data_IF_357853964514
#
_entry.id   IF_357853964514
#
_cell.length_a   1.000
_cell.length_b   1.000
_cell.length_c   1.000
_cell.angle_alpha   90.00
_cell.angle_beta   90.00
_cell.angle_gamma   90.00
#
_symmetry.space_group_name_H-M   'P 1'
#
loop_
_entity.id
_entity.type
_entity.pdbx_description
1 polymer ?
#
# COMPACT_ATOMS: atom_id res chain seq x y z
N UNK A 1 -61.62 -26.27 -7.54
CA UNK A 1 -61.54 -27.63 -6.95
C UNK A 1 -60.87 -28.16 -7.08
N UNK A 2 -60.38 -28.28 -8.34
CA UNK A 2 -58.64 -29.23 -8.19
C UNK A 2 -57.70 -28.83 -7.62
N UNK A 3 -57.09 -27.47 -6.80
CA UNK A 3 -56.14 -27.27 -6.35
C UNK A 3 -56.53 -27.83 -5.29
N UNK A 4 -58.03 -27.92 -4.63
CA UNK A 4 -58.44 -28.30 -3.51
C UNK A 4 -57.86 -30.04 -3.36
N UNK A 5 -58.09 -30.64 -4.54
CA UNK A 5 -57.92 -32.00 -4.43
C UNK A 5 -56.81 -32.59 -4.59
N UNK A 6 -55.88 -31.14 -4.88
CA UNK A 6 -54.13 -31.92 -5.04
C UNK A 6 -54.19 -31.13 -3.44
N UNK A 7 -54.37 -30.64 -2.94
CA UNK A 7 -54.06 -30.20 -1.52
C UNK A 7 -54.19 -31.31 -0.79
N UNK A 8 -55.66 -32.12 -0.59
CA UNK A 8 -56.13 -33.05 0.39
C UNK A 8 -55.12 -34.43 -0.35
N UNK A 9 -54.73 -34.80 -1.53
CA UNK A 9 -53.65 -35.26 -1.65
C UNK A 9 -53.10 -35.54 -1.26
N UNK A 10 -52.08 -34.62 -1.35
CA UNK A 10 -50.39 -34.17 -0.66
C UNK A 10 -50.57 -34.00 0.68
N UNK A 11 -51.49 -33.64 1.63
CA UNK A 11 -52.09 -33.98 3.05
C UNK A 11 -51.86 -35.08 3.60
N UNK A 12 -52.30 -36.68 2.67
CA UNK A 12 -52.23 -37.39 2.48
C UNK A 12 -51.20 -38.43 2.37
N UNK A 13 -50.35 -38.27 1.28
CA UNK A 13 -48.80 -38.65 1.16
C UNK A 13 -48.34 -38.24 1.96
N UNK A 14 -47.75 -36.89 2.69
CA UNK A 14 -47.17 -36.87 3.29
C UNK A 14 -47.74 -37.43 5.26
N UNK A 15 -48.50 -38.00 5.23
CA UNK A 15 -48.66 -39.04 6.44
C UNK A 15 -48.40 -40.68 6.22
N UNK A 16 -48.90 -40.79 5.14
CA UNK A 16 -47.94 -42.19 4.44
C UNK A 16 -46.51 -42.27 3.96
N UNK A 17 -46.03 -41.17 3.74
CA UNK A 17 -44.37 -41.62 3.61
C UNK A 17 -44.11 -40.25 4.26
N UNK A 18 -43.47 -40.55 5.24
CA UNK A 18 -42.61 -40.01 6.69
C UNK A 18 -41.41 -39.31 6.00
N UNK A 19 -41.01 -40.01 5.29
CA UNK A 19 -39.67 -39.53 5.03
C UNK A 19 -39.58 -38.45 3.58
N UNK A 20 -40.68 -38.15 3.32
CA UNK A 20 -41.10 -37.13 2.33
C UNK A 20 -41.70 -36.17 2.68
N UNK A 21 -42.91 -36.75 3.88
CA UNK A 21 -43.64 -35.76 4.49
C UNK A 21 -43.48 -34.00 4.44
N UNK A 22 -42.53 -33.66 4.93
CA UNK A 22 -42.15 -32.18 4.50
C UNK A 22 -42.37 -31.67 3.41
N UNK A 23 -42.29 -32.49 2.48
CA UNK A 23 -42.16 -32.13 0.72
C UNK A 23 -43.76 -32.04 0.73
N UNK A 24 -44.38 -32.97 0.94
CA UNK A 24 -45.97 -33.24 0.27
C UNK A 24 -46.49 -32.39 1.22
N UNK A 25 -46.50 -32.20 2.61
CA UNK A 25 -47.07 -31.18 3.56
C UNK A 25 -46.55 -29.41 2.98
N UNK A 26 -45.59 -29.31 2.30
CA UNK A 26 -45.70 -28.11 1.76
C UNK A 26 -46.53 -27.82 0.30
N UNK A 27 -45.96 -28.57 -0.27
CA UNK A 27 -46.99 -28.84 -1.54
C UNK A 27 -48.17 -28.55 -1.62
N UNK A 28 -48.75 -29.27 -0.74
CA UNK A 28 -50.31 -29.36 -0.13
C UNK A 28 -50.61 -27.98 0.26
N UNK A 29 -49.95 -27.30 1.59
CA UNK A 29 -50.28 -26.20 1.67
C UNK A 29 -50.49 -25.17 0.76
N UNK A 30 -48.93 -25.09 -0.41
CA UNK A 30 -49.09 -24.13 -1.36
C UNK A 30 -50.29 -24.08 -2.24
N UNK A 31 -51.07 -25.96 -2.44
CA UNK A 31 -52.30 -25.55 -3.22
C UNK A 31 -53.33 -25.40 -2.81
N UNK A 32 -53.30 -25.54 -1.34
CA UNK A 32 -54.61 -24.97 -0.64
C UNK A 32 -54.63 -23.42 -0.60
N UNK A 33 -53.29 -23.03 -0.55
CA UNK A 33 -52.91 -21.15 -0.82
C UNK A 33 -53.66 -20.85 -2.26
N UNK A 34 -53.30 -21.50 -3.34
CA UNK A 34 -53.83 -20.94 -4.25
C UNK A 34 -55.18 -21.42 -4.57
N UNK A 35 -55.52 -22.59 -4.21
CA UNK A 35 -57.23 -22.52 -4.12
C UNK A 35 -57.92 -21.40 -3.46
N UNK A 36 -57.52 -20.81 -1.83
CA UNK A 36 -57.76 -19.69 -1.12
C UNK A 36 -57.80 -18.55 -1.89
N UNK A 37 -56.64 -18.37 -2.88
CA UNK A 37 -56.62 -17.03 -3.90
C UNK A 37 -57.97 -16.99 -4.79
N UNK A 38 -58.21 -18.09 -5.21
CA UNK A 38 -59.34 -18.31 -6.42
C UNK A 38 -60.82 -17.73 -5.71
N UNK A 39 -60.66 -18.54 -4.70
CA UNK A 39 -61.75 -18.88 -4.13
C UNK A 39 -61.65 -18.53 -2.56
N UNK A 40 -61.72 -17.36 -1.79
CA UNK A 40 -61.39 -16.59 -0.68
C UNK A 40 -62.41 -17.47 0.94
N UNK A 41 -63.37 -17.47 0.02
CA UNK A 41 -64.96 -17.91 0.95
C UNK A 41 -64.92 -19.30 0.96
N UNK A 42 -64.30 -19.94 0.28
CA UNK A 42 -64.52 -21.50 0.57
C UNK A 42 -63.78 -22.09 2.08
N UNK A 43 -65.12 -22.45 2.62
CA UNK A 43 -64.82 -22.56 3.79
C UNK A 43 -64.44 -23.98 4.21
N UNK A 44 -64.55 -24.77 3.33
CA UNK A 44 -63.49 -26.14 3.07
C UNK A 44 -62.47 -26.31 3.11
N UNK A 45 -61.87 -25.58 2.09
CA UNK A 45 -60.33 -25.44 1.41
C UNK A 45 -59.62 -24.85 2.95
N UNK A 46 -60.60 -23.56 3.32
CA UNK A 46 -59.87 -22.82 4.61
C UNK A 46 -59.55 -23.90 5.76
N UNK A 47 -60.77 -24.84 6.39
CA UNK A 47 -60.78 -25.75 7.05
C UNK A 47 -59.57 -26.90 6.99
N UNK A 48 -59.37 -27.23 5.88
CA UNK A 48 -58.57 -28.28 5.05
C UNK A 48 -56.83 -27.54 5.49
N UNK A 49 -56.55 -26.41 4.96
CA UNK A 49 -55.48 -25.67 4.94
C UNK A 49 -55.22 -25.56 7.07
N UNK A 50 -56.24 -24.80 7.31
CA UNK A 50 -55.75 -25.11 9.09
C UNK A 50 -55.40 -26.44 9.59
N UNK A 51 -56.09 -27.33 9.62
CA UNK A 51 -55.96 -28.57 9.94
C UNK A 51 -54.24 -28.88 9.44
N UNK A 52 -54.13 -28.89 8.61
CA UNK A 52 -52.43 -28.84 7.66
C UNK A 52 -51.43 -28.05 8.47
N UNK A 53 -52.01 -27.00 8.51
CA UNK A 53 -50.98 -26.42 9.34
C UNK A 53 -50.57 -26.69 10.75
N UNK A 54 -51.84 -27.15 11.27
CA UNK A 54 -51.64 -27.74 13.02
C UNK A 54 -50.70 -28.86 12.85
N UNK A 55 -51.03 -29.89 12.03
CA UNK A 55 -49.91 -30.76 11.70
C UNK A 55 -48.71 -30.56 11.50
N UNK A 56 -48.29 -29.73 10.39
CA UNK A 56 -47.17 -29.02 10.09
C UNK A 56 -46.43 -28.68 11.46
N UNK A 57 -47.41 -28.28 12.39
CA UNK A 57 -46.59 -26.88 13.40
C UNK A 57 -46.22 -28.56 14.48
N UNK A 58 -47.00 -29.40 15.04
CA UNK A 58 -47.16 -30.49 15.45
C UNK A 58 -45.91 -31.41 15.13
N UNK A 59 -44.76 -31.61 13.57
CA UNK A 59 -44.34 -31.63 13.44
C UNK A 59 -43.04 -30.69 13.31
N UNK A 60 -43.06 -29.77 13.65
CA UNK A 60 -41.57 -29.01 13.46
C UNK A 60 -41.46 -28.27 12.26
N UNK A 61 -42.71 -29.09 11.33
CA UNK A 61 -42.63 -28.41 9.68
C UNK A 61 -42.73 -27.29 9.27
N UNK A 62 -41.57 -25.88 8.69
CA UNK A 62 -41.80 -24.73 8.71
C UNK A 62 -42.90 -24.66 7.27
N UNK A 63 -44.16 -23.41 7.52
CA UNK A 63 -45.13 -23.82 6.72
C UNK A 63 -44.60 -22.97 5.67
N UNK A 64 -43.57 -22.73 5.48
CA UNK A 64 -42.98 -21.62 4.19
C UNK A 64 -43.33 -20.76 4.25
N UNK A 65 -43.65 -19.45 5.67
CA UNK A 65 -43.85 -18.36 5.72
C UNK A 65 -42.99 -17.61 6.19
N UNK A 66 -42.28 -16.65 5.44
CA UNK A 66 -40.99 -15.95 6.16
C UNK A 66 -39.79 -15.70 4.90
N UNK A 67 -38.92 -14.84 5.56
CA UNK A 67 -37.75 -14.82 4.54
C UNK A 67 -36.97 -16.07 4.77
N UNK A 68 -36.95 -17.18 4.23
CA UNK A 68 -36.30 -18.51 4.09
C UNK A 68 -35.14 -17.90 3.12
N UNK A 69 -33.92 -18.25 3.57
CA UNK A 69 -32.86 -18.41 3.05
C UNK A 69 -32.89 -19.11 2.18
N UNK A 70 -32.97 -20.28 1.73
CA UNK A 70 -33.06 -21.52 0.79
C UNK A 70 -34.19 -22.35 0.91
N UNK A 71 -34.40 -22.61 0.06
CA UNK A 71 -35.69 -23.61 -0.26
C UNK A 71 -35.52 -25.02 -1.59
N UNK A 72 -35.73 -26.25 -0.91
CA UNK A 72 -35.18 -27.08 -1.51
C UNK A 72 -33.99 -27.35 -2.29
N UNK A 73 -32.91 -26.59 -1.51
CA UNK A 73 -31.76 -26.61 -1.74
C UNK A 73 -30.91 -25.99 -2.58
N UNK A 74 -31.78 -24.98 -2.98
CA UNK A 74 -31.46 -23.80 -3.63
C UNK A 74 -31.48 -22.52 -3.07
N UNK A 75 -30.75 -21.48 -2.97
CA UNK A 75 -31.59 -19.92 -2.48
C UNK A 75 -32.43 -19.65 -2.97
N UNK A 76 -33.45 -18.68 -2.42
CA UNK A 76 -34.35 -18.12 -2.59
C UNK A 76 -34.22 -16.72 -3.06
N UNK A 77 -34.42 -16.33 -3.44
CA UNK A 77 -34.55 -14.87 -3.98
C UNK A 77 -33.75 -13.66 -3.07
N UNK A 78 -34.51 -13.59 -1.68
CA UNK A 78 -33.95 -13.43 -0.77
C UNK A 78 -32.83 -13.76 0.31
N UNK A 79 -32.74 -15.21 -0.36
CA UNK A 79 -31.37 -15.93 0.35
C UNK A 79 -30.05 -15.61 -0.38
N UNK A 80 -30.44 -15.30 -1.79
CA UNK A 80 -29.31 -14.74 -2.75
C UNK A 80 -28.89 -13.49 -2.19
N UNK A 81 -29.96 -12.66 -1.99
CA UNK A 81 -29.64 -11.22 -1.72
C UNK A 81 -28.50 -11.08 -0.33
N UNK A 82 -29.08 -11.78 0.74
CA UNK A 82 -28.77 -12.21 1.73
C UNK A 82 -27.17 -12.53 1.39
N UNK A 83 -27.13 -13.97 0.82
CA UNK A 83 -25.57 -13.94 0.20
C UNK A 83 -24.59 -13.04 -0.43
N UNK A 84 -25.25 -12.44 -1.32
CA UNK A 84 -24.48 -10.83 -2.07
C UNK A 84 -24.27 -9.93 -0.76
N UNK A 85 -24.93 -9.62 0.18
CA UNK A 85 -24.90 -8.65 0.90
C UNK A 85 -23.87 -8.58 1.90
N UNK A 86 -23.48 -10.22 1.92
CA UNK A 86 -22.85 -11.13 3.42
C UNK A 86 -21.27 -11.19 2.30
N UNK A 87 -21.52 -11.17 1.03
CA UNK A 87 -19.87 -10.94 0.69
C UNK A 87 -19.87 -9.85 0.60
N UNK A 88 -20.77 -8.44 0.06
CA UNK A 88 -20.21 -6.98 0.04
C UNK A 88 -19.55 -6.51 1.54
N UNK A 89 -19.98 -7.13 2.47
CA UNK A 89 -19.86 -6.59 3.30
C UNK A 89 -18.12 -7.35 3.95
N UNK A 90 -18.42 -8.27 3.42
CA UNK A 90 -16.82 -8.99 3.88
C UNK A 90 -15.93 -8.35 2.71
N UNK A 91 -16.30 -7.93 2.05
CA UNK A 91 -15.44 -6.97 1.03
C UNK A 91 -14.81 -5.78 1.57
N UNK A 92 -15.78 -5.53 1.83
CA UNK A 92 -15.64 -3.71 2.94
C UNK A 92 -14.78 -4.08 4.14
N UNK A 93 -15.20 -4.74 4.64
CA UNK A 93 -14.55 -5.49 5.89
C UNK A 93 -12.92 -5.60 5.74
N UNK A 94 -12.84 -6.54 4.39
CA UNK A 94 -11.17 -7.14 4.00
C UNK A 94 -10.32 -5.40 3.86
N UNK A 95 -11.23 -4.64 3.23
CA UNK A 95 -10.47 -3.46 2.28
C UNK A 95 -10.08 -2.16 4.28
N UNK A 96 -11.30 -2.54 4.61
CA UNK A 96 -11.37 -1.36 6.38
C UNK A 96 -10.13 -2.01 7.29
N UNK A 97 -10.26 -3.39 6.98
CA UNK A 97 -9.01 -4.26 7.50
C UNK A 97 -7.83 -3.78 7.14
N UNK A 98 -7.55 -3.88 5.61
CA UNK A 98 -6.58 -3.58 4.75
C UNK A 98 -6.25 -1.83 5.20
N UNK A 99 -6.55 -1.01 4.70
CA UNK A 99 -6.31 -0.08 5.22
C UNK A 99 -5.89 0.31 6.55
N UNK A 100 -6.58 -0.53 7.99
CA UNK A 100 -6.26 0.05 9.27
C UNK A 100 -5.00 -0.59 9.29
N UNK A 101 -4.62 -1.57 8.38
CA UNK A 101 -2.98 -2.22 8.40
C UNK A 101 -1.98 -1.57 7.49
N UNK A 102 -2.53 -1.08 6.49
CA UNK A 102 -1.16 0.44 5.92
C UNK A 102 -1.00 1.49 6.87
N UNK A 103 -1.06 1.25 8.33
CA UNK A 103 0.05 2.64 8.94
C UNK A 103 0.48 3.45 7.61
N UNK A 104 -0.10 4.64 7.26
CA UNK A 104 0.49 5.41 6.22
C UNK A 104 1.37 5.89 6.86
N UNK A 105 2.66 4.71 6.60
CA UNK A 105 4.22 4.90 7.11
C UNK A 105 4.61 6.60 6.85
N UNK A 106 4.60 7.54 7.61
CA UNK A 106 4.77 8.92 7.27
C UNK A 106 6.17 8.89 6.95
N UNK A 107 6.41 10.16 6.44
CA UNK A 107 8.05 10.18 5.70
C UNK A 107 9.06 9.75 6.65
N UNK A 108 9.82 8.90 6.42
CA UNK A 108 10.82 8.42 7.12
C UNK A 108 11.97 9.53 7.07
N UNK A 109 12.51 10.02 8.35
CA UNK A 109 13.92 10.57 8.89
C UNK A 109 14.75 10.02 8.87
N UNK A 110 15.64 10.08 8.23
CA UNK A 110 17.71 9.80 8.49
C UNK A 110 17.99 11.01 9.41
N UNK A 111 18.90 10.81 10.09
CA UNK A 111 19.38 11.60 10.96
C UNK A 111 21.38 11.17 10.20
N UNK A 112 21.91 12.16 10.30
CA UNK A 112 23.43 11.82 9.63
C UNK A 112 24.05 12.61 10.34
N UNK A 113 25.07 11.89 11.36
CA UNK A 113 26.43 12.32 12.77
C UNK A 113 27.36 13.29 11.95
N UNK A 114 27.27 14.16 11.85
CA UNK A 114 28.35 14.83 10.72
C UNK A 114 29.65 15.33 12.33
N UNK A 115 30.81 15.16 11.23
CA UNK A 115 32.17 15.76 12.13
C UNK A 115 32.72 16.96 11.09
N UNK A 116 33.07 17.97 11.27
CA UNK A 116 33.84 18.93 10.46
C UNK A 116 34.66 20.13 11.16
N UNK A 117 35.84 20.33 10.22
CA UNK A 117 36.63 21.50 11.39
C UNK A 117 35.88 22.74 10.71
N UNK A 118 35.26 23.83 11.92
CA UNK A 118 34.85 24.78 11.65
C UNK A 118 35.30 25.89 10.97
N UNK A 119 35.18 26.87 10.11
CA UNK A 119 36.17 27.41 9.31
C UNK A 119 36.32 28.94 9.83
N UNK A 120 35.51 29.32 11.03
CA UNK A 120 35.51 30.37 11.37
C UNK A 120 36.33 30.01 12.79
N UNK A 121 36.10 29.20 13.74
CA UNK A 121 36.63 28.80 14.78
C UNK A 121 38.32 27.97 14.81
N UNK A 122 37.96 27.52 13.50
CA UNK A 122 39.00 26.42 13.54
C UNK A 122 39.29 25.08 14.65
N UNK A 123 38.18 24.90 15.37
CA UNK A 123 37.72 23.86 15.62
C UNK A 123 36.98 22.53 15.28
N UNK A 124 37.31 21.33 15.84
CA UNK A 124 36.30 20.58 15.14
C UNK A 124 34.80 20.32 16.20
N UNK A 125 34.00 20.51 15.28
CA UNK A 125 32.43 20.38 15.37
C UNK A 125 31.85 19.57 15.31
N UNK A 126 31.16 18.70 16.08
CA UNK A 126 30.27 17.69 15.61
C UNK A 126 28.77 17.84 15.92
N UNK A 127 27.95 17.21 14.85
CA UNK A 127 26.53 17.75 14.67
C UNK A 127 26.01 16.82 14.09
N UNK A 128 24.28 16.77 14.20
CA UNK A 128 23.41 16.35 13.81
C UNK A 128 22.58 16.79 12.68
N UNK A 129 22.39 16.48 11.50
CA UNK A 129 21.15 17.04 10.22
C UNK A 129 20.22 15.60 10.34
N UNK A 130 18.85 16.24 10.30
CA UNK A 130 17.66 15.69 10.16
C UNK A 130 16.98 16.08 9.13
N UNK A 131 17.26 14.81 7.95
CA UNK A 131 16.34 14.75 6.93
C UNK A 131 15.19 14.19 6.46
N UNK A 132 13.80 14.57 6.53
CA UNK A 132 12.79 14.50 5.98
C UNK A 132 12.70 13.69 4.64
N UNK A 133 12.68 12.45 4.43
CA UNK A 133 12.76 11.57 3.02
C UNK A 133 10.87 11.77 2.45
N UNK A 134 10.63 12.19 1.15
CA UNK A 134 9.62 12.46 0.64
C UNK A 134 9.06 10.68 -0.25
N UNK A 135 8.67 10.58 0.93
CA UNK A 135 8.72 8.96 -0.23
C UNK A 135 7.20 8.86 -1.68
N UNK A 136 5.97 10.02 -1.17
CA UNK A 136 5.42 10.01 -2.29
C UNK A 136 5.91 10.39 -3.12
N UNK A 137 7.20 11.55 -3.15
CA UNK A 137 7.51 11.84 -4.38
C UNK A 137 8.66 11.14 -4.96
N UNK A 138 8.92 10.12 -4.39
CA UNK A 138 10.87 9.33 -4.77
C UNK A 138 10.63 8.44 -4.10
N UNK A 139 9.67 7.75 -4.52
CA UNK A 139 9.57 6.33 -3.61
C UNK A 139 11.23 5.44 -3.70
N UNK A 140 11.75 5.37 -4.71
CA UNK A 140 12.83 4.56 -5.07
C UNK A 140 13.74 5.13 -4.57
N UNK A 141 13.90 6.22 -4.63
CA UNK A 141 15.21 7.22 -3.87
C UNK A 141 15.16 7.43 -2.75
N UNK A 142 13.74 7.35 -1.73
CA UNK A 142 13.25 6.88 -0.31
C UNK A 142 14.04 5.67 0.13
N UNK A 143 13.72 4.79 -0.56
CA UNK A 143 13.98 3.53 -0.16
C UNK A 143 15.36 2.94 -0.36
N UNK A 144 16.53 3.30 -1.12
CA UNK A 144 17.62 3.16 -1.29
C UNK A 144 18.29 3.87 -0.39
N UNK A 145 17.86 5.23 0.25
CA UNK A 145 18.90 5.90 1.42
C UNK A 145 18.18 5.37 2.34
N UNK A 146 17.31 4.95 2.77
CA UNK A 146 16.91 4.04 4.05
C UNK A 146 17.37 2.83 4.10
N UNK A 147 17.91 1.89 3.16
CA UNK A 147 18.42 0.64 3.16
C UNK A 147 19.74 0.91 3.38
N UNK A 148 20.20 2.01 2.80
CA UNK A 148 21.97 2.00 3.08
C UNK A 148 22.25 2.85 4.33
N UNK A 149 21.25 3.44 4.74
CA UNK A 149 21.19 3.76 6.61
C UNK A 149 21.13 2.93 7.32
N UNK A 150 20.38 2.49 7.18
CA UNK A 150 20.12 0.96 7.76
C UNK A 150 21.27 -0.07 8.02
N UNK A 151 21.82 -0.60 6.74
CA UNK A 151 22.61 -1.54 6.31
C UNK A 151 24.38 -0.55 7.05
N UNK A 152 24.13 0.30 7.90
CA UNK A 152 25.52 1.45 8.07
C UNK A 152 26.64 1.43 6.89
N UNK A 153 26.25 1.89 5.55
CA UNK A 153 26.94 1.96 4.38
C UNK A 153 27.33 3.45 4.33
N UNK A 154 26.54 4.24 4.55
CA UNK A 154 27.02 5.78 4.97
C UNK A 154 28.00 5.82 6.17
N UNK A 155 28.14 4.90 7.48
CA UNK A 155 29.06 5.23 8.56
C UNK A 155 30.49 5.57 8.00
N UNK A 156 30.97 6.73 8.56
CA UNK A 156 32.50 7.24 8.33
C UNK A 156 32.55 7.26 6.77
N UNK A 157 32.03 7.79 6.04
CA UNK A 157 31.64 8.34 4.43
C UNK A 157 32.02 9.73 5.00
N UNK A 158 32.57 10.09 3.93
CA UNK A 158 32.95 11.40 3.53
C UNK A 158 31.97 12.79 2.62
N UNK A 159 31.86 13.71 2.83
CA UNK A 159 31.30 15.14 1.66
C UNK A 159 32.95 14.72 0.81
N UNK A 160 32.89 14.15 -0.03
CA UNK A 160 34.18 14.29 -0.90
C UNK A 160 34.36 15.20 -1.96
N UNK A 161 33.15 16.17 -2.02
CA UNK A 161 32.75 17.78 -3.06
C UNK A 161 31.84 18.16 -2.34
N UNK A 162 32.46 19.70 -2.04
CA UNK A 162 32.20 20.41 -1.51
C UNK A 162 32.11 22.04 -2.51
N UNK A 163 30.82 22.21 -2.72
CA UNK A 163 31.38 23.81 -3.76
C UNK A 163 30.54 25.06 -2.95
N UNK A 164 31.36 26.25 -2.43
CA UNK A 164 30.90 26.78 -1.43
C UNK A 164 29.52 27.23 -2.75
N UNK A 165 28.63 27.87 -1.29
CA UNK A 165 27.21 28.61 -2.68
C UNK A 165 26.67 27.47 -3.80
N UNK A 166 26.66 26.33 -3.84
CA UNK A 166 26.01 25.42 -4.59
C UNK A 166 26.05 23.97 -3.54
N UNK A 167 26.48 23.62 -3.64
CA UNK A 167 25.91 22.07 -2.58
C UNK A 167 27.28 21.59 -1.56
N UNK A 168 26.80 20.30 -0.57
CA UNK A 168 27.99 19.75 -0.59
C UNK A 168 27.22 18.08 -0.75
N UNK A 169 28.13 17.64 -1.59
CA UNK A 169 27.78 15.65 -1.93
C UNK A 169 28.94 15.02 -1.40
N UNK A 170 27.98 13.90 -0.69
CA UNK A 170 28.62 12.56 0.03
C UNK A 170 28.22 11.48 -0.30
N UNK A 171 28.28 10.32 0.00
CA UNK A 171 27.63 9.27 0.26
C UNK A 171 28.44 8.06 -0.82
N UNK A 172 29.47 8.52 -0.99
CA UNK A 172 30.19 7.30 -2.16
C UNK A 172 30.90 6.60 -0.93
N UNK A 173 30.07 5.20 -1.32
CA UNK A 173 29.90 4.46 0.07
C UNK A 173 31.01 3.17 -0.49
N UNK A 174 32.20 3.35 -1.41
CA UNK A 174 33.17 2.38 -2.26
C UNK A 174 34.13 3.54 -2.13
N UNK A 175 34.38 4.24 -2.42
CA UNK A 175 36.37 5.23 -2.98
C UNK A 175 36.26 6.47 -2.37
N UNK A 176 34.81 7.16 -1.54
CA UNK A 176 34.82 8.40 -1.00
C UNK A 176 35.21 9.64 -1.65
N UNK A 177 35.60 9.51 -3.02
CA UNK A 177 35.99 10.26 -4.29
C UNK A 177 35.23 11.12 -4.98
N UNK A 178 34.24 10.00 -5.50
CA UNK A 178 32.63 10.60 -6.03
C UNK A 178 32.61 9.45 -7.37
N UNK A 179 33.98 8.42 -7.68
CA UNK A 179 34.01 7.72 -8.50
C UNK A 179 33.10 6.03 -8.02
N UNK A 180 32.47 6.26 -6.92
CA UNK A 180 31.91 4.68 -6.77
C UNK A 180 30.26 5.34 -5.82
N UNK A 181 30.03 4.62 -5.82
CA UNK A 181 28.94 4.01 -5.12
C UNK A 181 27.84 3.30 -5.75
N UNK A 182 26.50 2.73 -5.23
CA UNK A 182 25.70 1.83 -6.12
C UNK A 182 24.12 1.48 -5.31
N UNK A 183 23.37 1.40 -5.84
CA UNK A 183 21.94 1.00 -5.34
C UNK A 183 21.96 -0.08 -3.90
N UNK A 184 21.16 0.22 -2.84
CA UNK A 184 21.34 -0.65 -1.94
C UNK A 184 20.83 -2.20 -2.06
N UNK A 185 19.91 -2.08 -3.29
CA UNK A 185 19.66 -3.70 -3.44
C UNK A 185 19.21 -3.55 -5.18
N UNK A 186 19.13 -4.33 -5.68
CA UNK A 186 18.83 -4.24 -6.79
C UNK A 186 17.06 -3.67 -7.39
N UNK A 187 17.22 -2.61 -8.01
CA UNK A 187 15.82 -1.90 -8.43
C UNK A 187 15.93 -1.85 -10.04
N UNK A 188 16.47 -2.97 -11.07
CA UNK A 188 16.43 -3.29 -12.07
C UNK A 188 17.19 -2.37 -13.33
N UNK A 189 18.04 -1.72 -12.64
CA UNK A 189 18.70 -0.94 -13.47
C UNK A 189 20.74 -1.46 -13.29
N UNK A 190 21.41 -1.43 -14.21
CA UNK A 190 22.58 -2.03 -14.29
C UNK A 190 23.28 -0.64 -14.72
N UNK A 191 24.03 0.31 -14.18
CA UNK A 191 25.02 1.15 -15.36
C UNK A 191 23.91 1.76 -15.97
N UNK A 192 22.99 2.52 -15.33
CA UNK A 192 22.05 3.60 -16.10
C UNK A 192 20.97 2.75 -17.21
N UNK A 193 21.36 1.07 -17.50
CA UNK A 193 20.39 0.27 -18.45
C UNK A 193 19.44 -0.16 -17.42
N UNK A 194 18.03 -0.50 -17.71
CA UNK A 194 17.01 -1.08 -17.46
C UNK A 194 17.10 -2.72 -17.54
N UNK A 195 17.06 -3.43 -16.82
CA UNK A 195 17.23 -5.04 -17.11
C UNK A 195 16.53 -5.86 -16.06
N UNK A 196 16.04 -7.00 -16.85
CA UNK A 196 14.99 -7.98 -16.28
C UNK A 196 15.92 -8.83 -15.01
N UNK A 197 16.92 -8.85 -14.82
CA UNK A 197 17.94 -9.44 -14.10
C UNK A 197 19.09 -9.42 -13.38
N UNK A 198 19.30 -9.14 -12.13
CA UNK A 198 20.94 -8.96 -12.04
C UNK A 198 21.64 -10.01 -12.37
N UNK A 199 21.61 -10.81 -12.44
CA UNK A 199 22.45 -12.00 -12.93
C UNK A 199 23.80 -11.66 -13.93
N UNK A 200 23.79 -10.76 -14.67
CA UNK A 200 24.76 -9.96 -15.26
C UNK A 200 25.27 -8.72 -15.16
N UNK A 201 24.83 -8.15 -13.54
CA UNK A 201 25.15 -7.16 -13.49
C UNK A 201 25.92 -7.47 -11.87
N UNK A 202 27.33 -7.21 -11.65
CA UNK A 202 27.93 -6.86 -10.39
C UNK A 202 27.17 -6.07 -9.44
N UNK A 203 26.93 -5.60 -8.40
CA UNK A 203 26.75 -5.23 -7.44
C UNK A 203 27.23 -3.84 -7.43
N UNK A 204 28.52 -3.21 -7.64
CA UNK A 204 29.35 -2.08 -7.70
C UNK A 204 28.38 -1.60 -9.02
N UNK A 205 27.55 -2.26 -9.99
CA UNK A 205 27.05 -1.51 -10.74
C UNK A 205 25.73 -1.29 -11.23
N UNK A 206 24.74 -1.40 -10.10
CA UNK A 206 23.25 -1.35 -9.78
C UNK A 206 23.52 -0.07 -9.55
N UNK A 207 22.35 0.32 -10.01
CA UNK A 207 21.74 2.18 -10.47
C UNK A 207 20.12 2.07 -9.79
N UNK A 208 19.45 3.36 -10.03
CA UNK A 208 18.15 3.33 -9.40
C UNK A 208 17.93 4.07 -10.90
N UNK A 209 16.43 4.08 -10.98
CA UNK A 209 15.68 4.94 -11.55
C UNK A 209 15.37 6.22 -11.54
N UNK A 210 15.21 6.87 -12.28
CA UNK A 210 15.65 8.63 -11.90
C UNK A 210 13.95 8.77 -11.58
N UNK A 211 13.62 9.89 -10.93
CA UNK A 211 12.35 10.06 -9.75
C UNK A 211 12.43 12.01 -10.36
N UNK A 212 12.75 12.27 -10.93
CA UNK A 212 13.11 13.79 -11.59
C UNK A 212 11.90 14.60 -11.68
N UNK A 213 10.81 14.03 -12.21
CA UNK A 213 9.73 14.40 -12.71
C UNK A 213 8.79 14.59 -11.67
N UNK A 214 8.91 14.87 -10.57
CA UNK A 214 8.16 14.75 -9.42
C UNK A 214 7.85 16.05 -9.00
N UNK A 215 7.88 16.86 -9.50
CA UNK A 215 7.34 18.51 -8.94
C UNK A 215 8.05 18.85 -7.91
N UNK A 216 9.37 18.78 -7.37
CA UNK A 216 10.17 19.23 -6.53
C UNK A 216 11.57 19.59 -6.82
N UNK A 217 11.67 20.98 -6.51
CA UNK A 217 12.50 22.07 -7.03
C UNK A 217 13.45 21.66 -6.07
N UNK A 218 15.04 22.14 -6.53
CA UNK A 218 16.27 22.53 -5.74
C UNK A 218 16.07 23.55 -5.01
N UNK A 219 16.46 23.70 -3.61
CA UNK A 219 16.53 24.76 -2.77
C UNK A 219 16.84 24.32 -1.63
N UNK A 220 16.84 25.79 -0.45
CA UNK A 220 17.96 25.57 0.27
C UNK A 220 17.42 24.27 1.61
N UNK A 221 18.31 23.66 2.23
CA UNK A 221 17.89 21.96 2.56
C UNK A 221 17.30 21.10 2.20
N UNK A 222 17.24 21.33 0.51
CA UNK A 222 16.82 20.11 -0.19
C UNK A 222 18.03 18.89 -0.60
N UNK A 223 17.69 17.28 -0.03
CA UNK A 223 18.38 16.68 -0.74
C UNK A 223 18.16 16.39 -1.78
N UNK A 224 19.35 15.83 -2.95
CA UNK A 224 18.93 15.25 -4.35
C UNK A 224 19.99 14.55 -4.21
N UNK A 225 19.59 13.31 -5.56
CA UNK A 225 20.89 12.21 -5.80
C UNK A 225 21.72 12.73 -6.90
N UNK A 226 22.47 12.49 -6.69
CA UNK A 226 24.16 13.08 -7.46
C UNK A 226 24.21 11.81 -8.23
N UNK A 227 24.23 12.04 -9.48
CA UNK A 227 24.23 11.31 -10.37
C UNK A 227 25.16 12.04 -11.71
N UNK A 228 25.66 10.78 -12.94
CA UNK A 228 26.10 11.52 -14.06
C UNK A 228 25.39 11.85 -14.77
N UNK A 229 25.78 12.19 -15.83
CA UNK A 229 24.95 13.52 -17.01
C UNK A 229 24.28 12.01 -18.00
N UNK A 230 23.96 10.87 -17.61
CA UNK A 230 23.38 9.69 -18.11
C UNK A 230 22.27 9.53 -17.29
N UNK A 231 20.83 9.11 -17.74
CA UNK A 231 19.45 9.06 -16.88
C UNK A 231 20.04 7.54 -16.38
N UNK A 232 19.24 7.56 -15.23
CA UNK A 232 18.93 6.30 -14.09
C UNK A 232 20.75 5.74 -13.87
N UNK A 233 21.56 6.46 -13.53
CA UNK A 233 22.89 6.55 -12.97
C UNK A 233 22.96 6.56 -11.44
N UNK A 234 21.80 6.97 -10.58
CA UNK A 234 21.98 7.44 -9.46
C UNK A 234 22.47 5.54 -8.70
N UNK A 235 23.44 6.27 -7.58
CA UNK A 235 23.19 4.78 -6.52
C UNK A 235 23.24 5.51 -5.36
N UNK A 236 24.28 5.57 -4.58
CA UNK A 236 24.59 5.71 -2.71
C UNK A 236 24.60 6.95 -2.52
N UNK A 237 25.37 8.45 -3.96
CA UNK A 237 25.73 9.15 -3.49
C UNK A 237 24.46 10.57 -3.60
N UNK A 238 24.63 11.24 -2.91
CA UNK A 238 23.28 12.70 -2.59
C UNK A 238 24.12 13.92 -2.45
N UNK A 239 23.35 14.93 -2.76
CA UNK A 239 24.03 16.32 -2.15
C UNK A 239 22.75 17.16 -1.31
N UNK A 240 23.07 17.67 0.00
CA UNK A 240 22.43 18.71 0.21
C UNK A 240 22.55 20.07 -0.19
N UNK A 241 22.01 20.69 -0.32
CA UNK A 241 21.66 22.34 -0.91
C UNK A 241 21.92 23.27 0.16
N UNK A 242 22.66 24.08 0.78
CA UNK A 242 23.10 25.12 1.34
C UNK A 242 21.59 26.44 1.40
N UNK A 243 21.99 27.40 2.57
CA UNK A 243 21.17 28.36 2.76
C UNK A 243 20.77 29.41 1.47
N UNK A 244 22.08 29.55 1.04
CA UNK A 244 22.43 30.61 -0.23
C UNK A 244 21.77 29.85 -1.42
N UNK A 245 21.86 29.00 -1.51
CA UNK A 245 21.89 28.38 -2.93
C UNK A 245 20.53 27.51 -3.54
N UNK A 246 20.14 27.79 -4.94
CA UNK A 246 19.24 27.51 -5.74
C UNK A 246 19.33 27.50 -7.57
N UNK A 247 19.73 25.73 -6.87
CA UNK A 247 20.88 25.14 -8.33
C UNK A 247 19.43 24.94 -9.53
N UNK A 248 18.63 25.91 -9.57
CA UNK A 248 17.33 25.66 -10.63
C UNK A 248 17.63 24.72 -11.99
N UNK A 249 19.11 25.03 -11.98
CA UNK A 249 19.20 24.34 -13.64
C UNK A 249 19.27 22.47 -13.41
N UNK A 250 19.12 22.33 -12.57
CA UNK A 250 19.48 21.05 -11.54
C UNK A 250 17.72 20.62 -11.82
N UNK A 251 16.83 21.04 -11.75
CA UNK A 251 15.27 20.77 -11.19
C UNK A 251 14.64 19.76 -12.78
N UNK A 252 14.34 18.45 -12.59
CA UNK A 252 13.40 17.84 -13.31
C UNK A 252 14.97 16.98 -14.25
N UNK A 253 16.61 17.05 -13.47
CA UNK A 253 17.30 16.31 -14.04
C UNK A 253 17.77 15.18 -12.90
N UNK A 254 18.29 16.06 -12.02
CA UNK A 254 18.50 15.20 -10.87
C UNK A 254 17.06 15.20 -9.94
N UNK A 255 16.81 13.95 -9.31
CA UNK A 255 16.13 13.83 -8.44
C UNK A 255 16.38 14.45 -6.81
N UNK A 256 15.53 14.91 -6.57
CA UNK A 256 15.03 15.89 -5.26
C UNK A 256 14.04 14.71 -4.65
N UNK A 257 14.82 14.66 -3.22
CA UNK A 257 13.86 13.07 -2.60
C UNK A 257 13.33 13.70 -1.14
N UNK A 258 14.17 14.71 -0.30
CA UNK A 258 13.84 14.96 0.78
C UNK A 258 14.78 16.50 0.97
N UNK A 259 14.14 16.90 2.54
CA UNK A 259 14.45 17.90 3.28
C UNK A 259 15.26 17.83 4.45
N UNK A 260 16.26 18.79 4.84
CA UNK A 260 16.70 18.91 6.25
C UNK A 260 15.73 19.61 6.70
N UNK A 261 15.45 19.10 8.15
CA UNK A 261 14.12 19.88 8.93
C UNK A 261 14.87 20.18 10.41
N UNK A 262 15.90 19.44 10.30
CA UNK A 262 17.25 19.97 11.70
C UNK A 262 18.58 20.28 11.14
N UNK A 263 19.52 20.78 11.54
CA UNK A 263 20.56 21.04 11.52
C UNK A 263 21.34 21.97 10.06
N UNK A 264 20.64 22.65 9.65
CA UNK A 264 20.74 23.52 8.75
C UNK A 264 22.27 24.38 8.85
N UNK A 265 22.16 24.90 9.68
CA UNK A 265 23.42 25.49 10.56
C UNK A 265 25.25 24.52 10.22
N UNK A 266 24.87 23.23 10.29
CA UNK A 266 25.98 22.20 10.30
C UNK A 266 25.92 21.99 8.73
N UNK A 267 24.89 22.53 7.76
CA UNK A 267 25.00 22.09 6.40
C UNK A 267 25.44 23.37 5.98
N UNK A 268 25.57 24.28 6.19
CA UNK A 268 26.37 25.85 5.99
C UNK A 268 27.47 25.69 6.28
N UNK A 269 28.19 25.18 7.70
CA UNK A 269 28.92 25.27 8.31
C UNK A 269 30.34 24.30 7.46
N UNK A 270 29.52 23.51 6.85
CA UNK A 270 30.39 22.00 5.93
C UNK A 270 30.55 23.06 4.90
N UNK A 271 29.61 23.72 4.08
CA UNK A 271 29.87 24.46 2.84
C UNK A 271 30.85 25.37 2.86
N UNK A 272 31.36 25.88 3.93
CA UNK A 272 32.41 26.58 4.40
C UNK A 272 33.80 26.25 4.95
N UNK A 273 33.85 25.20 4.91
CA UNK A 273 35.10 24.21 5.65
C UNK A 273 35.84 24.54 4.33
N UNK A 274 37.61 24.67 4.59
CA UNK A 274 38.54 24.54 3.48
C UNK A 274 38.15 22.87 2.40
N UNK A 275 38.32 23.52 1.48
CA UNK A 275 38.45 22.57 0.30
C UNK A 275 39.97 22.44 0.38
N UNK A 276 40.41 21.47 -0.23
CA UNK A 276 42.11 20.97 -1.37
C UNK A 276 41.88 22.01 -2.27
N UNK A 277 42.74 22.19 -3.04
CA UNK A 277 43.64 22.87 -4.01
C UNK A 277 42.73 22.96 -5.65
N UNK A 278 41.87 21.89 -5.41
CA UNK A 278 41.19 21.57 -7.33
C UNK A 278 39.70 21.87 -6.71
N UNK A 279 38.80 22.75 -7.23
CA UNK A 279 37.77 23.36 -7.17
C UNK A 279 36.44 22.36 -6.89
N UNK A 280 37.14 20.83 -7.03
CA UNK A 280 36.55 19.79 -7.38
C UNK A 280 36.84 18.83 -5.74
N UNK A 281 37.65 18.90 -5.08
CA UNK A 281 38.53 18.14 -4.41
C UNK A 281 38.68 18.70 -2.77
N UNK A 282 37.39 18.08 -1.76
CA UNK A 282 37.18 18.63 -0.43
C UNK A 282 37.28 17.46 0.29
N UNK A 283 38.15 16.63 0.87
CA UNK A 283 38.07 15.58 1.81
C UNK A 283 38.09 15.88 3.19
N UNK A 284 37.12 16.35 3.68
CA UNK A 284 37.03 16.86 5.12
C UNK A 284 36.42 15.31 6.09
N UNK A 285 37.38 14.81 6.32
CA UNK A 285 37.15 13.52 7.27
C UNK A 285 37.04 14.01 8.70
#
# INVERSE_FOLDING_TARGET
HTLKIAGDAGTALGVEDPDMQRVHWRKALKSYRNSMKMDPKNKETRKAMHNLSSMMDANAISRGVGFQLMDEGNPTPFGLFAIVAVIMMSLVAVKVISDMLTEEEGNPVVSLEVSYVDSETGQRTLGTIDIELFRDHAPVHVENMVLHASQGNYDNTIFHRIIEDFMNQGGDIDNQNGAGGYAAKWFGYCNGESRSSSSACEQSQWTIPDEADNGLKHGPGKIAMAKTQAENTGGSQFYIVPTGSTPSHLDGVHTVFGEVTSGMPHVDAINKVETGNNDNDSSTS
#
